data_IF_174518086470
#
_entry.id   IF_174518086470
#
_cell.length_a   1.000
_cell.length_b   1.000
_cell.length_c   1.000
_cell.angle_alpha   90.00
_cell.angle_beta   90.00
_cell.angle_gamma   90.00
#
_symmetry.space_group_name_H-M   'P 1'
#
loop_
_entity.id
_entity.type
_entity.pdbx_description
1 polymer ?
#
# COMPACT_ATOMS: atom_id res chain seq x y z
N UNK A 1 -0.94 -10.40 15.77
CA UNK A 1 -0.11 -11.90 15.67
C UNK A 1 1.19 -11.89 16.86
N UNK A 2 1.24 -12.44 17.66
CA UNK A 2 1.74 -12.62 18.98
C UNK A 2 1.76 -13.58 19.56
N UNK A 3 2.87 -14.80 19.84
CA UNK A 3 2.59 -15.42 21.10
C UNK A 3 3.82 -14.54 22.44
N UNK A 4 4.13 -13.69 22.40
CA UNK A 4 5.09 -12.91 23.63
C UNK A 4 4.17 -12.06 24.26
N UNK A 5 4.03 -12.50 25.53
CA UNK A 5 3.49 -11.87 26.51
C UNK A 5 3.92 -11.51 27.94
N UNK A 6 4.11 -10.49 28.50
CA UNK A 6 5.08 -9.87 29.30
C UNK A 6 6.09 -10.67 29.58
N UNK A 7 7.47 -11.05 28.83
CA UNK A 7 8.43 -11.31 28.70
C UNK A 7 8.75 -12.77 28.71
N UNK A 8 7.34 -13.33 28.04
CA UNK A 8 7.53 -14.53 27.94
C UNK A 8 7.07 -15.13 26.66
N UNK A 9 7.54 -16.44 26.19
CA UNK A 9 7.12 -17.07 24.39
C UNK A 9 6.22 -18.26 25.04
N UNK A 10 5.26 -17.76 24.36
CA UNK A 10 3.85 -19.04 24.50
C UNK A 10 3.85 -19.81 23.12
N UNK A 11 3.76 -20.92 23.61
CA UNK A 11 3.66 -21.84 22.17
C UNK A 11 2.20 -21.07 21.80
N UNK A 12 1.66 -21.01 20.59
CA UNK A 12 0.74 -21.07 19.86
C UNK A 12 0.61 -20.73 18.39
N UNK A 13 -0.59 -21.47 18.06
CA UNK A 13 -0.56 -21.23 16.56
C UNK A 13 -2.29 -20.52 16.88
N UNK A 14 -2.26 -19.29 15.74
CA UNK A 14 -3.36 -18.67 14.89
C UNK A 14 -3.42 -18.48 13.70
N UNK A 15 -4.81 -18.28 13.39
CA UNK A 15 -5.43 -18.19 12.12
C UNK A 15 -6.38 -17.08 12.01
N UNK A 16 -5.66 -16.06 10.81
CA UNK A 16 -7.02 -14.99 11.00
C UNK A 16 -7.38 -15.24 9.85
N UNK A 17 -8.56 -16.06 9.49
CA UNK A 17 -9.41 -16.01 8.27
C UNK A 17 -10.76 -14.83 7.73
N UNK A 18 -10.23 -14.81 6.33
CA UNK A 18 -11.18 -13.83 5.91
C UNK A 18 -12.44 -14.08 5.47
N UNK A 19 -13.83 -13.50 5.71
CA UNK A 19 -14.50 -14.00 4.82
C UNK A 19 -14.56 -14.48 3.64
N UNK A 20 -15.78 -14.96 3.12
CA UNK A 20 -15.70 -15.67 1.72
C UNK A 20 -15.66 -14.61 0.90
N UNK A 21 -14.31 -15.18 -0.47
CA UNK A 21 -14.16 -14.00 -1.21
C UNK A 21 -14.40 -14.70 -2.30
N UNK A 22 -15.95 -13.92 -3.28
CA UNK A 22 -16.25 -14.10 -4.63
C UNK A 22 -15.18 -14.15 -5.67
N UNK A 23 -14.73 -15.05 -6.45
CA UNK A 23 -13.55 -14.86 -7.86
C UNK A 23 -14.49 -15.32 -8.75
N UNK A 24 -15.60 -15.52 -8.92
CA UNK A 24 -16.03 -16.47 -9.88
C UNK A 24 -16.62 -16.24 -11.36
N UNK A 25 -16.39 -14.67 -11.60
CA UNK A 25 -16.64 -13.73 -12.59
C UNK A 25 -15.46 -13.40 -12.81
N UNK A 26 -14.37 -13.78 -12.09
CA UNK A 26 -12.90 -12.55 -12.14
C UNK A 26 -12.12 -13.97 -13.28
N UNK A 27 -11.12 -12.95 -14.01
CA UNK A 27 -10.34 -13.84 -14.45
C UNK A 27 -8.94 -13.79 -14.24
N UNK A 28 -8.86 -12.59 -13.11
CA UNK A 28 -7.51 -12.52 -12.73
C UNK A 28 -7.98 -11.53 -11.17
N UNK A 29 -6.83 -11.93 -9.88
CA UNK A 29 -7.14 -11.54 -9.09
C UNK A 29 -5.88 -11.52 -8.27
N UNK A 30 -5.90 -10.51 -7.22
CA UNK A 30 -4.78 -10.39 -6.20
C UNK A 30 -4.77 -10.19 -4.95
N UNK A 31 -3.88 -10.29 -4.05
CA UNK A 31 -4.29 -10.27 -2.50
C UNK A 31 -3.33 -9.15 -2.23
N UNK A 32 -3.46 -8.04 -1.60
CA UNK A 32 -2.71 -7.20 -0.82
C UNK A 32 -2.97 -6.46 0.61
N UNK A 33 -2.31 -6.52 0.84
CA UNK A 33 -1.94 -5.93 2.42
C UNK A 33 -0.67 -5.60 3.28
N UNK A 34 -0.67 -4.44 3.66
CA UNK A 34 0.50 -4.07 4.58
C UNK A 34 0.48 -5.00 5.78
N UNK A 35 2.19 -4.96 5.90
CA UNK A 35 3.01 -5.94 7.52
C UNK A 35 3.83 -5.23 7.62
N UNK A 36 4.12 -5.19 9.05
CA UNK A 36 5.46 -5.33 9.35
C UNK A 36 5.32 -6.82 10.44
N UNK A 37 7.03 -7.75 10.32
CA UNK A 37 7.50 -8.51 11.20
C UNK A 37 8.65 -8.45 12.10
N UNK A 38 8.75 -8.82 13.06
CA UNK A 38 9.63 -8.66 13.65
C UNK A 38 10.16 -9.97 15.17
N UNK A 39 11.58 -10.15 14.91
CA UNK A 39 11.12 -10.72 15.97
C UNK A 39 11.70 -12.58 15.59
N UNK A 40 10.97 -12.43 13.83
CA UNK A 40 10.97 -14.21 13.22
C UNK A 40 12.48 -14.36 13.51
N UNK A 41 12.71 -15.64 13.01
CA UNK A 41 13.97 -16.23 12.94
C UNK A 41 14.60 -16.02 11.71
N UNK A 42 13.97 -15.73 10.28
CA UNK A 42 14.30 -15.68 9.25
C UNK A 42 13.91 -13.90 8.38
N UNK A 43 14.82 -13.47 7.31
CA UNK A 43 14.19 -12.91 6.74
C UNK A 43 14.30 -13.50 4.86
N UNK A 44 13.70 -13.81 4.05
CA UNK A 44 12.12 -13.65 4.14
C UNK A 44 11.76 -15.13 5.35
N UNK A 45 10.57 -14.77 5.93
CA UNK A 45 9.70 -15.26 7.27
C UNK A 45 9.26 -16.77 6.94
N UNK A 46 10.04 -17.91 7.54
CA UNK A 46 9.61 -19.05 6.98
C UNK A 46 8.09 -19.43 7.86
N UNK A 47 7.46 -20.28 6.41
CA UNK A 47 6.07 -20.86 6.33
C UNK A 47 5.76 -21.25 8.02
N UNK A 48 7.01 -22.06 9.04
CA UNK A 48 6.82 -22.80 10.06
C UNK A 48 6.79 -21.58 10.98
N UNK A 49 6.89 -19.98 11.13
CA UNK A 49 6.23 -19.26 11.95
C UNK A 49 4.93 -17.81 10.93
N UNK A 50 5.36 -17.68 10.17
CA UNK A 50 4.33 -17.14 9.27
C UNK A 50 4.09 -17.33 7.95
N UNK A 51 2.45 -17.38 7.37
CA UNK A 51 2.25 -17.82 6.24
C UNK A 51 1.25 -16.98 5.80
N UNK A 52 1.05 -16.69 4.44
CA UNK A 52 -0.59 -16.55 3.74
C UNK A 52 -0.79 -17.94 2.84
N UNK A 53 -1.97 -18.32 3.35
CA UNK A 53 -2.74 -19.36 2.64
C UNK A 53 -3.95 -19.14 2.06
N UNK A 54 -4.29 -19.81 1.03
CA UNK A 54 -5.61 -19.52 0.13
C UNK A 54 -6.54 -21.20 0.04
N UNK A 55 -7.77 -20.96 0.44
CA UNK A 55 -8.57 -22.46 0.31
C UNK A 55 -9.83 -22.35 -0.56
N UNK A 56 -9.87 -23.26 -1.11
CA UNK A 56 -11.20 -23.35 -2.03
C UNK A 56 -12.25 -24.24 -1.83
N UNK A 57 -12.10 -25.14 -0.72
CA UNK A 57 -12.88 -26.21 0.06
C UNK A 57 -13.36 -25.78 1.24
N UNK A 58 -12.39 -24.62 1.92
CA UNK A 58 -13.07 -24.22 3.48
C UNK A 58 -14.26 -23.65 3.53
N UNK A 59 -15.02 -24.56 4.65
CA UNK A 59 -16.74 -24.05 4.71
C UNK A 59 -17.14 -22.78 5.42
N UNK A 60 -16.00 -22.48 5.71
CA UNK A 60 -16.06 -21.06 6.53
C UNK A 60 -16.23 -21.83 8.27
N UNK A 61 -16.44 -22.89 9.01
CA UNK A 61 -16.22 -23.06 9.79
C UNK A 61 -15.42 -23.20 10.60
N UNK A 62 -14.92 -22.93 11.66
CA UNK A 62 -14.16 -22.94 12.70
C UNK A 62 -13.33 -24.56 13.05
N UNK A 63 -14.62 -25.40 13.39
CA UNK A 63 -14.03 -26.67 13.29
C UNK A 63 -13.28 -27.25 12.29
N UNK A 64 -13.98 -26.78 11.16
CA UNK A 64 -12.84 -27.16 9.98
C UNK A 64 -11.76 -26.67 9.28
N UNK A 65 -11.26 -25.78 10.13
CA UNK A 65 -10.34 -25.12 9.81
C UNK A 65 -9.01 -25.66 9.45
N UNK A 66 -9.10 -27.15 10.44
CA UNK A 66 -7.83 -28.43 9.83
C UNK A 66 -7.54 -29.74 9.29
N UNK A 67 -9.30 -29.11 8.53
CA UNK A 67 -9.41 -30.13 7.59
C UNK A 67 -9.66 -29.80 6.56
N UNK A 68 -10.01 -28.60 5.61
CA UNK A 68 -9.77 -27.82 4.97
C UNK A 68 -8.33 -28.00 4.15
N UNK A 69 -8.75 -28.03 2.96
CA UNK A 69 -6.92 -27.34 2.08
C UNK A 69 -6.87 -26.83 1.77
N UNK A 70 -5.09 -26.41 2.83
CA UNK A 70 -4.69 -24.64 2.78
C UNK A 70 -3.51 -24.84 1.77
N UNK A 71 -3.36 -24.13 0.47
CA UNK A 71 -2.30 -23.75 -0.33
C UNK A 71 -1.71 -22.97 -0.38
N UNK A 72 -0.38 -22.70 0.44
CA UNK A 72 0.59 -21.64 0.90
C UNK A 72 0.67 -20.83 -0.55
N UNK A 73 0.75 -19.21 -0.41
CA UNK A 73 0.90 -18.26 -1.32
C UNK A 73 2.20 -18.05 -1.26
N UNK A 74 3.16 -17.54 -2.59
CA UNK A 74 4.33 -17.18 -2.97
C UNK A 74 4.12 -16.01 -3.06
N UNK A 75 5.43 -15.18 -2.94
CA UNK A 75 6.52 -15.47 -2.05
C UNK A 75 6.91 -15.68 -0.57
N UNK A 76 7.90 -15.92 -0.09
CA UNK A 76 7.84 -16.22 1.34
C UNK A 76 7.32 -14.43 2.10
N UNK A 77 6.36 -14.11 3.31
CA UNK A 77 6.54 -12.99 4.09
C UNK A 77 7.58 -12.83 4.37
N UNK A 78 8.05 -11.08 3.63
CA UNK A 78 9.43 -10.24 4.23
C UNK A 78 9.15 -10.02 5.23
N UNK A 79 9.65 -10.00 6.24
CA UNK A 79 9.72 -9.31 7.84
C UNK A 79 10.41 -8.40 7.82
N UNK A 80 9.72 -7.04 7.82
CA UNK A 80 10.77 -5.46 8.21
C UNK A 80 10.93 -6.06 9.33
N UNK A 81 12.07 -5.95 10.00
CA UNK A 81 12.67 -5.86 10.89
C UNK A 81 13.33 -5.01 11.33
N UNK A 82 13.35 -3.37 10.86
CA UNK A 82 14.56 -2.57 11.04
C UNK A 82 13.34 -1.41 11.74
N UNK A 83 12.58 -1.06 11.37
CA UNK A 83 11.87 -0.31 11.94
C UNK A 83 9.90 -0.02 12.40
N UNK A 84 9.89 -1.24 12.32
CA UNK A 84 8.26 -1.52 12.46
C UNK A 84 7.46 -1.19 10.97
N UNK A 85 8.33 -0.41 10.10
CA UNK A 85 7.60 0.10 9.23
C UNK A 85 6.48 -1.30 8.16
N UNK A 86 5.49 -0.66 8.36
CA UNK A 86 4.38 -1.59 7.40
C UNK A 86 5.16 -1.48 5.78
N UNK A 87 5.27 -2.66 5.03
CA UNK A 87 5.79 -2.76 3.98
C UNK A 87 4.50 -3.41 3.60
N UNK A 88 4.53 -3.03 2.07
CA UNK A 88 3.50 -3.97 1.07
C UNK A 88 3.58 -5.23 0.98
N UNK A 89 2.67 -6.25 1.21
CA UNK A 89 2.62 -7.72 1.02
C UNK A 89 1.81 -8.09 -0.51
N UNK A 90 1.94 -8.69 -1.16
CA UNK A 90 1.39 -8.74 -2.58
C UNK A 90 1.48 -9.95 -3.03
N UNK A 91 0.23 -11.15 -3.26
CA UNK A 91 0.16 -12.13 -3.95
C UNK A 91 -1.11 -12.50 -5.30
N UNK A 92 -0.08 -13.26 -6.15
CA UNK A 92 -1.27 -13.45 -7.35
C UNK A 92 -2.31 -14.02 -6.70
N UNK A 93 -3.31 -14.61 -7.14
CA UNK A 93 -4.86 -15.45 -6.58
C UNK A 93 -4.86 -15.74 -8.22
N UNK A 94 -4.46 -15.15 -9.58
CA UNK A 94 -5.20 -15.40 -10.86
C UNK A 94 -5.67 -17.20 -10.98
N UNK A 95 -4.46 -18.01 -10.45
CA UNK A 95 -4.86 -19.72 -10.25
C UNK A 95 -6.23 -19.29 -9.30
N UNK A 96 -6.82 -19.03 -8.90
CA UNK A 96 -7.85 -19.39 -8.46
C UNK A 96 -8.94 -18.37 -8.64
N UNK A 97 -8.91 -17.96 -9.79
CA UNK A 97 -10.02 -16.81 -10.38
C UNK A 97 -10.85 -18.25 -11.22
N UNK A 98 -12.70 -17.24 -11.34
CA UNK A 98 -13.78 -18.35 -11.51
C UNK A 98 -14.07 -19.54 -9.79
N UNK A 99 -13.35 -19.02 -8.76
CA UNK A 99 -13.59 -20.11 -7.50
C UNK A 99 -14.44 -18.82 -6.59
N UNK A 100 -15.34 -19.62 -5.70
CA UNK A 100 -15.22 -18.91 -4.16
C UNK A 100 -13.65 -19.19 -3.33
N UNK A 101 -13.32 -18.16 -2.57
CA UNK A 101 -11.82 -18.57 -2.15
C UNK A 101 -12.34 -18.17 -0.31
N UNK A 102 -11.04 -18.57 0.24
CA UNK A 102 -10.67 -17.88 2.01
C UNK A 102 -9.60 -17.64 1.63
N UNK A 103 -9.24 -16.31 2.16
CA UNK A 103 -7.33 -16.25 2.70
C UNK A 103 -6.97 -16.40 4.11
N UNK A 104 -6.53 -17.09 4.97
CA UNK A 104 -6.38 -17.11 5.99
C UNK A 104 -4.38 -16.88 6.31
N UNK A 105 -3.92 -15.99 7.44
CA UNK A 105 -3.29 -15.71 7.53
C UNK A 105 -2.88 -16.27 8.94
N UNK A 106 -1.67 -17.14 8.96
CA UNK A 106 -1.28 -18.38 9.34
C UNK A 106 -0.24 -17.81 10.30
N UNK A 107 -0.20 -17.94 11.69
CA UNK A 107 0.93 -17.50 12.78
C UNK A 107 1.17 -18.50 13.68
N UNK A 108 2.98 -18.96 14.02
CA UNK A 108 3.01 -19.75 14.94
C UNK A 108 4.14 -19.30 15.52
N UNK A 109 3.66 -19.55 16.95
CA UNK A 109 5.20 -19.12 17.90
C UNK A 109 5.38 -20.37 18.30
N UNK A 110 6.89 -20.69 19.40
CA UNK A 110 7.15 -21.42 20.22
C UNK A 110 7.13 -21.33 21.11
N UNK A 111 7.51 -22.01 22.31
CA UNK A 111 8.46 -21.58 23.59
C UNK A 111 9.65 -20.81 23.30
N UNK A 112 10.63 -20.91 22.54
CA UNK A 112 11.97 -21.05 22.09
C UNK A 112 11.64 -19.46 20.74
N UNK A 113 11.02 -19.52 19.84
CA UNK A 113 10.99 -18.32 18.89
C UNK A 113 9.19 -17.84 18.82
N UNK A 114 8.96 -16.61 19.57
CA UNK A 114 7.84 -15.95 18.97
C UNK A 114 7.78 -14.61 18.63
N UNK A 115 7.67 -14.70 17.68
CA UNK A 115 7.71 -13.32 16.79
C UNK A 115 6.43 -12.30 15.93
N UNK A 116 6.91 -11.19 16.40
CA UNK A 116 5.69 -10.47 16.16
C UNK A 116 5.19 -10.34 14.82
N UNK A 117 3.78 -10.43 14.10
CA UNK A 117 3.60 -10.36 13.07
C UNK A 117 2.34 -8.89 13.05
N UNK A 118 2.31 -7.84 12.25
CA UNK A 118 0.66 -6.92 12.05
C UNK A 118 0.15 -7.16 10.87
N UNK A 119 -0.89 -6.57 10.51
CA UNK A 119 -1.20 -6.92 9.18
C UNK A 119 -2.27 -5.83 8.99
N UNK A 120 -2.44 -5.02 7.73
CA UNK A 120 -3.56 -3.90 7.70
C UNK A 120 -3.89 -3.85 6.30
N UNK A 121 -4.96 -3.22 6.24
CA UNK A 121 -5.21 -3.12 4.61
C UNK A 121 -5.55 -4.42 3.91
N UNK A 122 -6.43 -5.03 4.42
CA UNK A 122 -6.25 -6.08 3.45
C UNK A 122 -7.40 -6.08 2.05
N UNK A 123 -6.82 -6.30 1.33
CA UNK A 123 -7.37 -6.05 -0.03
C UNK A 123 -7.52 -7.19 -0.86
N UNK A 124 -8.74 -7.94 -1.61
CA UNK A 124 -8.37 -8.89 -2.51
C UNK A 124 -8.76 -7.78 -3.91
N UNK A 125 -7.52 -6.98 -4.66
CA UNK A 125 -7.90 -6.70 -5.90
C UNK A 125 -8.34 -7.32 -6.89
N UNK A 126 -9.93 -7.89 -7.67
CA UNK A 126 -10.24 -7.94 -8.46
C UNK A 126 -9.97 -7.48 -10.25
N UNK A 127 -9.76 -6.34 -9.76
CA UNK A 127 -9.71 -5.49 -11.08
C UNK A 127 -7.69 -5.48 -11.35
N UNK A 128 -7.33 -5.63 -12.69
CA UNK A 128 -6.29 -6.26 -13.01
C UNK A 128 -5.32 -4.88 -12.12
N UNK A 129 -4.72 -5.17 -11.12
CA UNK A 129 -3.63 -4.30 -10.92
C UNK A 129 -2.32 -4.94 -12.05
N UNK A 130 -1.90 -4.32 -13.13
CA UNK A 130 -1.25 -5.12 -14.12
C UNK A 130 0.84 -5.09 -12.88
N UNK A 131 0.89 -6.25 -13.03
CA UNK A 131 2.63 -5.81 -12.07
C UNK A 131 3.34 -5.03 -13.31
N UNK A 132 2.60 -3.73 -12.73
CA UNK A 132 3.70 -2.52 -13.60
C UNK A 132 5.03 -2.72 -13.39
N UNK A 133 5.88 -3.32 -14.93
CA UNK A 133 7.41 -3.40 -14.96
C UNK A 133 7.81 -1.87 -14.92
N UNK A 134 9.09 -1.85 -14.73
CA UNK A 134 9.77 -0.87 -15.21
C UNK A 134 9.41 0.41 -16.34
N UNK A 135 9.02 -0.40 -17.08
CA UNK A 135 9.31 0.75 -17.94
C UNK A 135 7.74 0.25 -18.67
N UNK A 136 6.47 0.09 -18.04
CA UNK A 136 5.32 -0.39 -18.52
C UNK A 136 4.87 1.49 -17.46
N UNK A 137 3.14 1.75 -18.16
CA UNK A 137 2.77 3.20 -17.74
C UNK A 137 2.53 3.00 -16.54
N UNK A 138 3.45 4.25 -15.66
CA UNK A 138 3.27 3.97 -13.97
C UNK A 138 4.42 3.36 -13.43
N UNK A 139 5.09 3.02 -14.20
CA UNK A 139 6.84 2.38 -13.88
C UNK A 139 7.86 3.66 -13.35
N UNK A 140 8.83 2.99 -13.08
CA UNK A 140 9.64 3.96 -12.39
C UNK A 140 10.69 4.92 -13.82
N UNK A 141 10.64 4.05 -14.89
CA UNK A 141 11.15 4.50 -16.21
C UNK A 141 9.94 4.99 -17.06
N UNK A 142 9.20 5.04 -16.59
CA UNK A 142 7.88 5.45 -17.46
C UNK A 142 6.87 5.90 -16.66
N UNK A 143 7.07 6.85 -15.68
CA UNK A 143 5.66 7.48 -15.00
C UNK A 143 4.98 7.78 -15.39
N UNK A 144 3.58 8.38 -15.18
CA UNK A 144 2.84 9.00 -15.44
C UNK A 144 3.07 10.68 -14.88
N UNK A 145 2.73 11.61 -16.05
CA UNK A 145 2.98 13.14 -15.93
C UNK A 145 1.58 13.61 -15.49
N UNK A 146 1.89 14.57 -15.01
CA UNK A 146 0.73 15.69 -14.75
C UNK A 146 -0.13 15.33 -15.41
N UNK A 147 0.08 16.23 -16.79
CA UNK A 147 -1.35 15.96 -17.65
C UNK A 147 -2.05 14.29 -17.40
N UNK A 148 -0.98 13.61 -17.78
CA UNK A 148 -1.89 12.23 -17.90
C UNK A 148 -2.98 11.64 -16.37
N UNK A 149 -2.74 12.19 -15.44
CA UNK A 149 -2.75 11.99 -14.13
C UNK A 149 -4.26 13.44 -14.27
N UNK A 150 -3.94 14.31 -14.59
CA UNK A 150 -5.39 15.05 -15.04
C UNK A 150 -6.33 14.07 -16.00
N UNK A 151 -5.87 13.84 -16.67
CA UNK A 151 -6.61 13.00 -18.21
C UNK A 151 -7.30 11.52 -17.75
N UNK A 152 -6.96 11.10 -16.61
CA UNK A 152 -7.13 9.85 -15.73
C UNK A 152 -8.63 10.59 -15.05
N UNK A 153 -8.89 11.40 -14.58
CA UNK A 153 -10.00 11.94 -14.00
C UNK A 153 -10.76 11.33 -12.88
N UNK A 154 -9.91 10.62 -11.94
CA UNK A 154 -10.35 10.40 -10.81
C UNK A 154 -11.56 10.68 -10.49
N UNK A 155 -12.68 10.19 -9.85
CA UNK A 155 -14.15 10.80 -9.33
C UNK A 155 -14.03 9.91 -7.96
N UNK A 156 -13.43 9.14 -7.04
CA UNK A 156 -13.57 8.27 -6.20
C UNK A 156 -12.33 8.94 -4.96
N UNK A 157 -13.01 8.90 -3.65
CA UNK A 157 -11.72 9.92 -2.83
C UNK A 157 -11.39 8.59 -1.45
N UNK A 158 -12.04 7.69 -2.21
CA UNK A 158 -11.81 6.43 -1.25
C UNK A 158 -11.39 5.34 -1.63
N UNK A 159 -11.45 5.21 -2.93
CA UNK A 159 -10.62 4.09 -3.88
C UNK A 159 -9.94 4.64 -4.75
N UNK A 160 -8.85 4.12 -5.32
CA UNK A 160 -7.56 5.13 -5.63
C UNK A 160 -8.17 4.43 -7.45
N UNK A 161 -7.81 4.97 -8.63
CA UNK A 161 -8.22 5.02 -9.62
C UNK A 161 -7.08 3.90 -10.24
N UNK A 162 -5.59 4.07 -9.87
CA UNK A 162 -4.02 3.38 -9.91
C UNK A 162 -3.36 3.24 -8.55
N UNK A 163 -2.91 1.95 -8.24
CA UNK A 163 -2.41 1.94 -7.45
C UNK A 163 -0.89 1.83 -7.23
N UNK A 164 0.02 2.14 -6.16
CA UNK A 164 1.40 2.13 -6.35
C UNK A 164 2.33 2.24 -7.57
N UNK A 165 1.75 3.33 -8.39
CA UNK A 165 2.09 3.91 -9.66
C UNK A 165 3.49 4.91 -9.24
N UNK A 166 4.63 5.22 -10.27
CA UNK A 166 5.27 6.67 -10.32
C UNK A 166 4.78 7.32 -10.72
N UNK A 167 4.50 8.70 -10.83
CA UNK A 167 3.87 10.10 -11.08
C UNK A 167 4.97 10.95 -10.71
N UNK A 168 5.15 12.12 -11.86
CA UNK A 168 6.24 12.51 -11.76
C UNK A 168 5.99 13.82 -12.36
N UNK A 169 6.25 15.26 -12.17
CA UNK A 169 6.38 16.21 -12.00
C UNK A 169 7.09 17.55 -11.33
N UNK A 170 7.14 18.90 -12.12
CA UNK A 170 7.44 19.68 -11.62
C UNK A 170 6.45 20.50 -10.02
N UNK A 171 7.51 20.96 -8.73
CA UNK A 171 6.88 21.23 -7.46
C UNK A 171 6.51 22.90 -8.07
N UNK A 172 5.19 23.25 -8.35
CA UNK A 172 4.75 24.36 -8.54
C UNK A 172 3.84 25.55 -7.68
N UNK A 173 3.70 24.71 -5.67
CA UNK A 173 2.67 25.64 -5.32
C UNK A 173 2.65 24.13 -4.12
N UNK A 174 1.75 25.08 -3.37
CA UNK A 174 1.11 23.85 -2.51
C UNK A 174 -0.60 24.13 -2.20
N UNK A 175 -1.36 23.44 -1.43
CA UNK A 175 -2.40 23.51 -0.94
C UNK A 175 -2.94 23.40 -0.16
N UNK A 176 -3.15 24.70 0.29
CA UNK A 176 -3.63 25.31 1.84
C UNK A 176 -5.35 24.95 1.83
N UNK A 177 -5.70 24.30 2.99
CA UNK A 177 -6.68 23.48 3.10
C UNK A 177 -6.58 23.93 4.50
N UNK A 178 -6.01 24.92 5.14
CA UNK A 178 -6.76 26.03 6.25
C UNK A 178 -7.71 26.79 5.83
N UNK A 179 -7.64 28.07 4.98
CA UNK A 179 -8.84 29.08 4.43
C UNK A 179 -9.91 28.16 4.21
N UNK A 180 -10.98 28.54 4.08
CA UNK A 180 -12.23 28.03 3.76
C UNK A 180 -13.30 29.02 2.64
N UNK A 181 -13.03 28.74 1.43
CA UNK A 181 -12.34 27.46 0.80
C UNK A 181 -11.17 27.60 0.77
N UNK A 182 -10.64 26.26 0.40
CA UNK A 182 -9.33 26.28 0.57
C UNK A 182 -8.61 26.25 -0.88
N UNK A 183 -7.26 26.74 -1.07
CA UNK A 183 -7.03 27.58 -1.97
C UNK A 183 -5.37 27.11 -2.47
N UNK A 184 -5.05 27.13 -4.14
CA UNK A 184 -3.74 26.74 -3.92
C UNK A 184 -2.54 28.20 -4.14
N UNK A 185 -1.71 28.00 -3.51
CA UNK A 185 -0.37 29.20 -3.46
C UNK A 185 0.82 28.64 -3.78
N UNK A 186 1.36 29.36 -5.05
CA UNK A 186 2.12 29.26 -5.90
C UNK A 186 3.54 30.53 -5.79
N UNK A 187 3.44 30.77 -4.64
CA UNK A 187 4.22 31.99 -3.94
C UNK A 187 4.50 31.56 -3.02
N UNK A 188 5.90 32.33 -1.74
CA UNK A 188 6.04 31.82 -0.64
C UNK A 188 5.66 33.48 -0.52
N UNK A 189 5.35 33.65 1.09
CA UNK A 189 5.47 32.32 2.40
C UNK A 189 4.51 31.52 1.68
N UNK A 190 4.61 29.69 1.65
CA UNK A 190 3.71 28.82 1.85
C UNK A 190 3.10 28.18 3.52
N UNK A 191 1.75 28.07 3.48
CA UNK A 191 1.35 28.19 5.21
C UNK A 191 1.30 26.49 5.01
N UNK A 192 1.45 25.48 4.23
CA UNK A 192 0.94 24.35 4.95
C UNK A 192 2.23 23.21 4.33
N UNK A 193 2.31 22.39 5.37
CA UNK A 193 3.42 21.46 4.99
C UNK A 193 2.72 19.83 4.63
N UNK A 194 1.55 20.63 4.57
CA UNK A 194 0.60 19.08 4.07
C UNK A 194 0.30 18.52 2.50
N UNK A 195 0.35 19.48 1.72
CA UNK A 195 0.63 19.39 0.63
C UNK A 195 1.35 19.90 -0.05
N UNK A 196 1.55 19.36 -1.48
CA UNK A 196 2.74 20.04 -2.57
C UNK A 196 1.64 19.67 -3.84
N UNK A 197 1.80 20.38 -5.15
CA UNK A 197 1.39 20.55 -6.30
C UNK A 197 2.27 20.73 -7.54
N UNK A 198 1.69 19.44 -8.45
CA UNK A 198 3.02 19.33 -9.03
C UNK A 198 2.09 19.79 -10.41
N UNK A 199 2.96 20.01 -11.70
CA UNK A 199 2.36 20.87 -13.01
C UNK A 199 2.81 22.13 -13.52
N UNK A 200 1.73 23.00 -13.68
CA UNK A 200 1.88 24.03 -14.40
C UNK A 200 0.80 24.73 -13.26
N UNK A 201 1.20 26.30 -13.08
CA UNK A 201 0.03 27.07 -12.09
C UNK A 201 -1.71 26.75 -13.03
N UNK A 202 -1.19 26.65 -14.12
CA UNK A 202 -2.82 26.41 -14.67
C UNK A 202 -3.48 25.05 -14.78
N UNK A 203 -2.17 23.67 -14.68
CA UNK A 203 -2.67 22.54 -14.71
C UNK A 203 -1.82 21.43 -13.71
N UNK A 204 -2.38 21.35 -12.29
CA UNK A 204 -1.82 21.08 -11.76
C UNK A 204 -2.57 19.60 -10.72
N UNK A 205 -1.80 18.86 -10.19
CA UNK A 205 -2.35 17.42 -9.23
C UNK A 205 -2.03 17.59 -8.23
N UNK A 206 -2.38 17.72 -6.67
CA UNK A 206 -2.46 17.67 -5.56
C UNK A 206 -1.60 16.11 -4.93
N UNK A 207 -0.75 16.22 -4.32
CA UNK A 207 -0.10 15.03 -3.96
C UNK A 207 0.23 15.78 -2.22
N UNK A 208 -0.13 14.53 -1.71
CA UNK A 208 -0.47 14.39 0.23
C UNK A 208 1.09 14.23 0.46
N UNK A 209 1.56 15.02 1.15
CA UNK A 209 3.00 14.67 2.08
C UNK A 209 2.37 14.27 3.26
N UNK A 210 2.22 12.83 3.51
CA UNK A 210 2.35 11.70 4.79
C UNK A 210 3.26 12.32 5.58
N UNK A 211 3.36 12.18 6.95
CA UNK A 211 4.10 12.75 7.97
C UNK A 211 5.87 11.52 7.91
N UNK A 212 4.77 10.34 7.28
CA UNK A 212 6.47 9.34 7.47
C UNK A 212 7.44 9.19 6.13
N UNK A 213 6.47 9.91 4.81
CA UNK A 213 7.13 10.48 3.83
C UNK A 213 6.14 10.89 3.13
N UNK A 214 6.93 11.86 2.15
CA UNK A 214 8.21 13.09 1.75
C UNK A 214 7.62 14.02 2.53
N UNK A 215 6.80 14.51 3.68
CA UNK A 215 6.61 15.84 4.11
C UNK A 215 8.02 16.69 4.58
N UNK A 216 8.68 16.02 5.46
CA UNK A 216 9.67 16.59 5.96
C UNK A 216 10.97 17.30 4.71
N UNK A 217 11.13 16.34 4.01
CA UNK A 217 12.01 17.23 2.57
C UNK A 217 11.41 17.75 1.39
N UNK A 218 10.14 17.61 1.33
CA UNK A 218 9.63 17.81 0.25
C UNK A 218 8.53 19.48 0.27
N UNK A 219 8.07 19.74 1.37
CA UNK A 219 7.39 20.52 1.74
C UNK A 219 7.71 21.79 1.50
N UNK A 220 7.18 22.80 0.93
CA UNK A 220 7.54 24.90 0.50
C UNK A 220 7.36 25.21 1.90
N UNK A 221 6.94 24.89 2.82
CA UNK A 221 6.76 25.72 4.21
C UNK A 221 7.95 25.90 4.74
N UNK A 222 8.51 24.70 4.95
CA UNK A 222 9.98 24.62 5.66
C UNK A 222 11.18 24.47 4.38
N UNK A 223 10.74 24.45 3.22
CA UNK A 223 11.88 24.08 1.98
C UNK A 223 11.21 25.03 1.35
N UNK A 224 11.41 26.14 1.06
CA UNK A 224 10.75 26.88 -0.27
C UNK A 224 11.31 26.62 -1.45
N UNK A 225 12.91 26.58 -0.96
CA UNK A 225 13.86 26.45 -2.20
C UNK A 225 13.50 24.77 -3.22
N UNK A 226 12.33 24.08 -2.83
CA UNK A 226 12.44 22.73 -3.29
C UNK A 226 11.02 23.55 -4.84
N UNK A 227 11.04 25.08 -5.03
CA UNK A 227 9.95 24.92 -5.69
C UNK A 227 10.54 25.51 -7.05
N UNK A 228 9.64 24.83 -7.86
CA UNK A 228 10.85 24.03 -9.32
C UNK A 228 11.31 22.81 -9.36
N UNK A 229 11.25 22.49 -8.26
CA UNK A 229 12.53 20.68 -8.63
C UNK A 229 11.54 20.02 -9.08
N UNK A 230 11.89 19.04 -9.79
CA UNK A 230 11.35 17.86 -10.20
C UNK A 230 11.05 16.77 -9.31
N UNK A 231 9.84 16.30 -8.59
CA UNK A 231 9.19 15.38 -7.86
C UNK A 231 8.64 14.28 -8.59
N UNK A 232 8.82 12.99 -8.72
CA UNK A 232 8.41 11.76 -8.83
C UNK A 232 8.46 10.97 -7.10
N UNK A 233 6.92 10.69 -7.54
CA UNK A 233 6.42 9.98 -6.37
C UNK A 233 5.84 8.73 -7.03
N UNK A 234 5.89 7.69 -5.95
CA UNK A 234 5.19 6.48 -6.45
C UNK A 234 3.77 6.70 -5.08
N UNK A 235 2.75 6.53 -5.33
CA UNK A 235 1.45 6.13 -4.48
C UNK A 235 0.57 6.10 -5.53
N UNK A 236 -0.55 6.33 -5.03
CA UNK A 236 -2.07 5.45 -5.39
C UNK A 236 -2.58 7.08 -6.37
N UNK A 237 -2.73 6.70 -7.23
CA UNK A 237 -4.23 8.33 -8.46
C UNK A 237 -5.42 8.16 -7.85
N UNK A 238 -5.77 9.21 -7.05
CA UNK A 238 -6.83 9.30 -6.27
C UNK A 238 -7.67 10.65 -6.64
N UNK A 239 -8.96 10.91 -6.31
CA UNK A 239 -9.71 12.14 -6.28
C UNK A 239 -8.85 13.19 -4.94
N UNK A 240 -7.72 13.53 -4.97
CA UNK A 240 -7.57 14.35 -3.42
C UNK A 240 -8.52 15.82 -3.84
N UNK A 241 -8.56 16.51 -2.52
CA UNK A 241 -8.71 17.91 -2.34
C UNK A 241 -9.90 18.37 -3.75
N UNK A 242 -10.65 17.65 -4.01
CA UNK A 242 -11.79 17.39 -5.21
C UNK A 242 -11.14 17.91 -6.69
N UNK A 243 -9.83 17.37 -6.86
CA UNK A 243 -9.20 17.59 -7.72
C UNK A 243 -8.35 15.41 -8.17
N UNK A 244 -7.87 15.87 -9.27
CA UNK A 244 -6.42 14.60 -9.41
C UNK A 244 -5.85 14.81 -8.86
N UNK A 245 -5.24 13.82 -8.29
CA UNK A 245 -4.24 13.85 -7.04
C UNK A 245 -3.17 12.28 -6.85
N UNK A 246 -2.37 12.33 -5.88
CA UNK A 246 -1.15 11.22 -5.53
C UNK A 246 -1.88 11.08 -3.81
N UNK A 247 -1.60 10.14 -3.41
CA UNK A 247 -2.06 9.77 -2.16
C UNK A 247 -1.28 8.28 -1.82
N UNK A 248 -0.74 8.39 -0.41
CA UNK A 248 -0.53 6.96 0.29
C UNK A 248 1.27 6.53 -0.41
N UNK A 249 1.84 7.87 -0.67
CA UNK A 249 3.39 7.90 -1.22
C UNK A 249 3.83 6.79 -0.39
N UNK A 250 4.23 5.77 -1.22
CA UNK A 250 5.70 5.07 -0.56
C UNK A 250 7.39 5.40 -0.82
N UNK A 251 7.23 5.79 -1.89
CA UNK A 251 8.69 6.66 -2.68
C UNK A 251 8.84 7.59 -2.87
N UNK A 252 10.05 8.32 -3.05
CA UNK A 252 9.48 9.61 -3.48
C UNK A 252 11.56 9.65 -4.08
N UNK A 253 11.90 10.67 -5.35
CA UNK A 253 12.80 11.35 -5.72
C UNK A 253 12.34 12.91 -6.16
N UNK A 254 13.51 13.44 -5.96
CA UNK A 254 13.57 14.98 -5.87
C UNK A 254 14.31 15.29 -6.58
N UNK A 255 14.56 16.14 -7.72
CA UNK A 255 15.64 16.68 -8.24
C UNK A 255 15.77 17.96 -8.40
#
# INVERSE_FOLDING_TARGET
MTGYVSGTRNANETWLVSPKLDLTTQTKARLYFRSCAAYMSADPVPETEAAVFVSTDYDGKEANLKTGTWTRLEPNLTANKLNWAFITQQYDLTAFAGKSIYVAFKYVSTTEKAGTWEVKNFKVDTQAIEVIGDNDKGGINNPYTVEEVIALAPTDKNNALKEGVYVTGTIVGAWNTTPDPSVPEFTAPFSTDLNCLLGTQSAYICVQLSKNQPRAAVNLKDNPGNLGKTLTVRGDIILYNNMPGVKEISKYDMQ
#
